data_IF_986257575281
#
_entry.id   IF_986257575281
#
_cell.length_a   1.000
_cell.length_b   1.000
_cell.length_c   1.000
_cell.angle_alpha   90.00
_cell.angle_beta   90.00
_cell.angle_gamma   90.00
#
_symmetry.space_group_name_H-M   'P 1'
#
loop_
_entity.id
_entity.type
_entity.pdbx_description
1 polymer ?
#
# COMPACT_ATOMS: atom_id res chain seq x y z
N UNK A 1 12.07 21.40 -59.48
CA UNK A 1 12.76 20.69 -59.08
C UNK A 1 13.26 20.44 -57.87
N UNK A 2 13.00 19.05 -57.64
CA UNK A 2 12.52 18.34 -56.44
C UNK A 2 13.25 18.21 -55.14
N UNK A 3 12.84 17.49 -53.62
CA UNK A 3 12.72 16.28 -53.56
C UNK A 3 11.68 16.56 -52.31
N UNK A 4 10.35 15.79 -51.71
CA UNK A 4 9.66 15.05 -51.23
C UNK A 4 11.12 13.77 -50.20
N UNK A 5 10.72 14.11 -49.13
CA UNK A 5 11.13 12.63 -48.20
C UNK A 5 9.76 12.64 -46.96
N UNK A 6 9.01 12.75 -46.75
CA UNK A 6 7.73 12.39 -46.16
C UNK A 6 6.22 12.44 -46.35
N UNK A 7 6.15 11.98 -47.20
CA UNK A 7 4.54 11.02 -47.30
C UNK A 7 4.81 10.16 -46.52
N UNK A 8 3.19 9.43 -46.10
CA UNK A 8 2.56 8.52 -45.09
C UNK A 8 2.26 8.86 -43.80
N UNK A 9 1.45 9.52 -43.63
CA UNK A 9 1.06 8.90 -42.09
C UNK A 9 -0.47 8.51 -42.41
N UNK A 10 -0.98 8.08 -43.61
CA UNK A 10 -2.73 7.57 -43.62
C UNK A 10 -2.69 6.43 -42.37
N UNK A 11 -2.67 6.76 -40.96
CA UNK A 11 -3.06 5.55 -40.67
C UNK A 11 -4.60 6.65 -39.65
N UNK A 12 -5.59 5.86 -40.28
CA UNK A 12 -7.38 6.25 -40.06
C UNK A 12 -7.01 6.24 -38.54
N UNK A 13 -8.17 7.07 -38.14
CA UNK A 13 -8.66 6.99 -36.62
C UNK A 13 -9.93 5.89 -36.39
N UNK A 14 -8.44 4.89 -35.81
CA UNK A 14 -9.52 3.85 -35.35
C UNK A 14 -9.95 4.02 -34.11
N UNK A 15 -11.55 4.30 -34.33
CA UNK A 15 -11.95 4.14 -32.76
C UNK A 15 -11.68 3.09 -32.38
N UNK A 16 -11.24 3.47 -30.64
CA UNK A 16 -10.87 2.48 -29.89
C UNK A 16 -11.97 2.15 -28.90
N UNK A 17 -12.74 1.36 -29.35
CA UNK A 17 -13.82 0.91 -28.49
C UNK A 17 -13.54 -0.44 -28.30
N UNK A 18 -12.45 -0.15 -26.80
CA UNK A 18 -12.65 -1.15 -26.06
C UNK A 18 -13.58 -2.42 -25.75
N UNK A 19 -13.46 -3.38 -26.14
CA UNK A 19 -14.81 -4.68 -26.09
C UNK A 19 -14.83 -5.01 -23.94
N UNK A 20 -16.15 -4.55 -23.69
CA UNK A 20 -16.04 -4.93 -22.72
C UNK A 20 -16.22 -6.25 -22.52
N UNK A 21 -15.21 -7.25 -22.40
CA UNK A 21 -14.62 -8.02 -22.29
C UNK A 21 -13.97 -8.51 -20.52
N UNK A 22 -14.70 -8.96 -19.73
CA UNK A 22 -14.72 -9.51 -18.44
C UNK A 22 -13.72 -10.53 -18.36
N UNK A 23 -13.33 -11.00 -19.40
CA UNK A 23 -12.55 -12.39 -18.78
C UNK A 23 -10.60 -11.71 -19.11
N UNK A 24 -10.40 -10.77 -19.34
CA UNK A 24 -9.13 -10.03 -19.62
C UNK A 24 -8.86 -9.87 -18.13
N UNK A 25 -9.73 -9.08 -17.13
CA UNK A 25 -9.42 -8.98 -15.26
C UNK A 25 -9.25 -10.30 -15.03
N UNK A 26 -9.53 -11.22 -15.00
CA UNK A 26 -9.83 -12.58 -14.65
C UNK A 26 -8.22 -13.67 -14.60
N UNK A 27 -7.52 -13.33 -15.80
CA UNK A 27 -6.32 -14.00 -16.27
C UNK A 27 -5.21 -13.03 -15.60
N UNK A 28 -5.40 -11.55 -15.87
CA UNK A 28 -4.43 -10.73 -15.27
C UNK A 28 -4.39 -11.02 -13.70
N UNK A 29 -5.57 -10.75 -13.04
CA UNK A 29 -5.50 -11.36 -11.46
C UNK A 29 -4.93 -12.66 -11.34
N UNK A 30 -5.00 -13.90 -11.98
CA UNK A 30 -4.67 -14.75 -11.87
C UNK A 30 -2.96 -14.83 -11.83
N UNK A 31 -2.63 -13.51 -12.89
CA UNK A 31 -1.09 -13.84 -13.24
C UNK A 31 -0.35 -13.10 -12.09
N UNK A 32 -1.18 -12.02 -11.76
CA UNK A 32 -0.91 -11.33 -10.37
C UNK A 32 -0.43 -11.97 -9.16
N UNK A 33 -1.68 -12.81 -9.21
CA UNK A 33 -1.32 -13.70 -7.89
C UNK A 33 -0.48 -14.82 -8.06
N UNK A 34 0.04 -15.36 -9.14
CA UNK A 34 0.91 -16.46 -9.23
C UNK A 34 2.19 -15.89 -9.03
N UNK A 35 2.78 -14.53 -9.33
CA UNK A 35 3.84 -13.72 -9.20
C UNK A 35 3.71 -12.55 -7.76
N UNK A 36 2.73 -13.36 -6.64
CA UNK A 36 2.64 -12.31 -5.84
C UNK A 36 3.27 -13.11 -4.31
N UNK A 37 3.57 -12.98 -3.55
CA UNK A 37 3.81 -13.40 -2.41
C UNK A 37 3.56 -13.91 -1.32
N UNK A 38 3.25 -15.36 -1.16
CA UNK A 38 2.14 -15.93 -0.44
C UNK A 38 2.79 -15.37 0.85
N UNK A 39 1.66 -14.34 1.66
CA UNK A 39 2.03 -14.02 2.90
C UNK A 39 0.81 -15.16 4.34
N UNK A 40 1.90 -15.75 4.95
CA UNK A 40 0.90 -16.65 5.88
C UNK A 40 1.32 -15.95 7.25
N UNK A 41 1.29 -16.47 8.47
CA UNK A 41 1.17 -16.02 9.61
C UNK A 41 2.54 -15.60 10.50
N UNK A 42 3.70 -16.98 9.67
CA UNK A 42 5.17 -17.15 10.40
C UNK A 42 5.79 -15.74 9.27
N UNK A 43 5.30 -16.10 7.97
CA UNK A 43 6.11 -14.75 7.21
C UNK A 43 5.32 -13.52 7.80
N UNK A 44 4.47 -13.26 8.00
CA UNK A 44 3.69 -11.89 9.18
C UNK A 44 4.85 -11.14 9.96
N UNK A 45 4.80 -12.51 11.17
CA UNK A 45 5.89 -12.33 12.45
C UNK A 45 6.92 -11.74 11.89
N UNK A 46 7.30 -12.31 11.06
CA UNK A 46 9.20 -12.36 10.62
C UNK A 46 9.31 -10.96 10.34
N UNK A 47 8.22 -10.67 9.30
CA UNK A 47 8.22 -8.92 8.67
C UNK A 47 7.87 -8.21 10.16
N UNK A 48 6.85 -8.69 10.61
CA UNK A 48 6.96 -7.32 12.11
C UNK A 48 7.99 -7.12 12.89
N UNK A 49 8.48 -8.43 13.05
CA UNK A 49 10.12 -8.77 13.86
C UNK A 49 10.94 -7.74 13.43
N UNK A 50 11.31 -8.02 11.65
CA UNK A 50 12.10 -7.28 10.96
C UNK A 50 12.13 -5.72 11.34
N UNK A 51 10.63 -5.42 10.99
CA UNK A 51 10.49 -3.54 11.08
C UNK A 51 10.67 -3.25 12.41
N UNK A 52 10.36 -3.84 13.42
CA UNK A 52 10.81 -3.68 14.81
C UNK A 52 11.95 -3.66 15.22
N UNK A 53 12.97 -4.29 14.60
CA UNK A 53 14.23 -4.93 14.94
C UNK A 53 14.85 -3.36 14.05
N UNK A 54 14.44 -3.14 12.77
CA UNK A 54 14.48 -1.68 11.97
C UNK A 54 14.66 -1.07 12.65
N UNK A 55 13.25 -0.16 13.20
CA UNK A 55 12.97 0.86 14.11
C UNK A 55 14.03 0.34 15.53
N UNK A 56 14.77 0.21 16.11
CA UNK A 56 15.20 -0.39 17.27
C UNK A 56 16.62 0.47 16.72
N UNK A 57 17.03 -0.36 15.90
CA UNK A 57 18.62 0.58 15.01
C UNK A 57 18.62 1.84 14.90
N UNK A 58 17.42 2.08 13.80
CA UNK A 58 17.39 2.83 12.80
C UNK A 58 16.83 4.72 13.80
N UNK A 59 16.42 4.35 15.14
CA UNK A 59 16.00 5.77 15.94
C UNK A 59 17.73 6.01 16.70
N UNK A 60 18.51 4.76 16.56
CA UNK A 60 20.04 5.64 17.09
C UNK A 60 20.96 6.80 16.26
N UNK A 61 20.18 6.76 14.97
CA UNK A 61 21.49 7.52 14.06
C UNK A 61 20.23 8.03 12.78
N UNK A 62 20.21 8.65 11.92
CA UNK A 62 19.60 8.86 10.73
C UNK A 62 20.87 8.63 9.56
N UNK A 63 21.33 8.74 9.62
CA UNK A 63 22.65 8.43 8.42
C UNK A 63 22.25 7.42 7.50
N UNK A 64 22.72 7.71 6.25
CA UNK A 64 22.59 6.87 5.60
C UNK A 64 22.67 5.39 5.73
N UNK A 65 24.66 5.82 6.18
CA UNK A 65 25.18 4.52 6.86
C UNK A 65 24.36 3.65 7.86
N UNK A 66 24.15 4.40 8.98
CA UNK A 66 23.18 3.88 9.75
C UNK A 66 21.75 3.10 9.60
N UNK A 67 21.43 3.85 8.67
CA UNK A 67 20.35 3.35 8.34
C UNK A 67 20.14 1.66 7.25
N UNK A 68 21.31 1.53 6.43
CA UNK A 68 22.05 0.15 5.60
C UNK A 68 22.44 -0.57 7.08
N UNK A 69 22.85 -0.24 8.27
CA UNK A 69 22.93 -1.21 9.12
C UNK A 69 21.90 -1.47 9.68
N UNK A 70 21.24 -1.21 9.95
CA UNK A 70 19.81 -1.36 10.78
C UNK A 70 18.96 -2.37 9.76
N UNK A 71 19.12 -1.91 8.53
CA UNK A 71 18.47 -2.98 7.35
C UNK A 71 19.24 -4.21 7.52
N UNK A 72 20.58 -4.41 7.63
CA UNK A 72 20.98 -5.76 7.66
C UNK A 72 20.87 -6.15 9.31
N UNK A 73 20.57 -5.36 10.31
CA UNK A 73 20.36 -5.96 11.41
C UNK A 73 18.85 -6.62 11.22
N UNK A 74 17.66 -5.93 10.88
CA UNK A 74 16.62 -6.43 11.29
C UNK A 74 16.31 -7.84 9.83
N UNK A 75 17.47 -7.72 9.18
CA UNK A 75 17.43 -8.99 8.11
C UNK A 75 17.55 -10.37 8.99
N UNK A 76 18.98 -10.29 9.47
CA UNK A 76 19.39 -11.26 10.55
C UNK A 76 18.42 -11.64 11.76
N UNK A 77 17.76 -10.53 12.08
CA UNK A 77 17.26 -10.84 13.51
C UNK A 77 15.90 -11.78 12.99
N UNK A 78 15.56 -11.70 11.77
CA UNK A 78 13.69 -11.62 11.11
C UNK A 78 14.09 -12.51 10.41
N UNK A 79 15.49 -13.34 9.93
CA UNK A 79 15.52 -14.61 9.24
C UNK A 79 15.27 -14.02 7.95
N UNK A 80 15.10 -13.12 7.38
CA UNK A 80 14.34 -12.97 6.09
C UNK A 80 15.55 -12.97 5.37
N UNK A 81 14.98 -13.34 3.89
CA UNK A 81 15.68 -13.08 2.45
C UNK A 81 15.16 -11.61 2.13
N UNK A 82 16.23 -10.71 1.34
CA UNK A 82 16.44 -9.61 1.04
C UNK A 82 15.02 -8.94 0.40
N UNK A 83 15.00 -10.05 -0.58
CA UNK A 83 13.76 -9.70 -1.73
C UNK A 83 12.12 -10.07 -0.95
N UNK A 84 12.40 -11.45 -0.19
CA UNK A 84 11.14 -11.68 0.68
C UNK A 84 10.75 -10.66 1.94
N UNK A 85 11.99 -9.71 2.48
CA UNK A 85 11.66 -8.85 2.82
C UNK A 85 10.96 -7.38 2.25
N UNK A 86 11.57 -6.97 1.26
CA UNK A 86 11.33 -5.90 0.42
C UNK A 86 9.87 -5.85 -0.21
N UNK A 87 9.37 -7.28 -0.59
CA UNK A 87 8.40 -7.45 -1.01
C UNK A 87 6.79 -7.44 -0.15
N UNK A 88 7.61 -8.18 1.37
CA UNK A 88 6.73 -8.11 2.19
C UNK A 88 6.53 -6.93 3.07
N UNK A 89 7.19 -5.70 3.25
CA UNK A 89 7.58 -4.68 3.72
C UNK A 89 6.48 -3.81 2.46
N UNK A 90 6.89 -3.91 1.66
CA UNK A 90 5.78 -2.70 0.08
C UNK A 90 4.33 -3.28 0.50
N UNK A 91 3.69 -5.02 1.24
CA UNK A 91 2.69 -5.12 0.91
C UNK A 91 2.28 -4.48 2.59
N UNK A 92 3.19 -4.17 3.40
CA UNK A 92 2.96 -3.84 4.92
C UNK A 92 2.42 -2.17 4.73
N UNK A 93 3.42 -1.87 3.90
CA UNK A 93 3.01 -0.74 4.19
C UNK A 93 1.91 0.17 3.23
N UNK A 94 1.01 -0.64 2.54
CA UNK A 94 0.57 -0.88 1.41
C UNK A 94 -0.82 -0.65 2.06
N UNK A 95 -0.68 -1.70 3.41
CA UNK A 95 -2.05 -1.81 3.97
C UNK A 95 -1.75 -0.64 4.90
N UNK A 96 -0.96 -0.86 5.77
CA UNK A 96 -0.74 0.28 7.32
C UNK A 96 -0.92 1.89 6.96
N UNK A 97 -0.66 2.14 5.54
CA UNK A 97 -0.90 3.52 4.87
C UNK A 97 -2.51 3.51 5.03
N UNK A 98 -3.08 2.57 4.20
CA UNK A 98 -4.48 2.82 3.87
C UNK A 98 -5.70 2.97 4.79
N UNK A 99 -5.07 1.71 6.55
CA UNK A 99 -5.46 1.33 7.51
C UNK A 99 -5.44 3.03 8.28
N UNK A 100 -4.25 3.73 8.67
CA UNK A 100 -3.86 4.89 9.02
C UNK A 100 -4.69 5.56 8.39
N UNK A 101 -5.16 6.21 7.42
CA UNK A 101 -5.77 6.75 6.51
C UNK A 101 -7.25 6.91 7.15
N UNK A 102 -7.73 5.33 7.03
CA UNK A 102 -8.97 4.74 7.45
C UNK A 102 -8.96 5.27 9.34
N UNK A 103 -8.43 5.23 9.94
CA UNK A 103 -8.28 6.16 11.75
C UNK A 103 -8.36 7.10 11.27
N UNK A 104 -7.48 7.92 10.71
CA UNK A 104 -7.54 9.37 10.60
C UNK A 104 -8.50 10.25 10.23
N UNK A 105 -9.32 9.47 9.69
CA UNK A 105 -10.94 9.80 8.74
C UNK A 105 -12.11 9.12 9.52
N UNK A 106 -12.15 8.42 10.30
CA UNK A 106 -12.79 7.76 11.35
C UNK A 106 -12.71 9.29 12.63
N UNK A 107 -11.41 9.52 12.97
CA UNK A 107 -11.21 10.48 14.44
C UNK A 107 -11.61 12.02 13.56
N UNK A 108 -11.77 12.35 12.56
CA UNK A 108 -12.25 13.18 11.83
C UNK A 108 -14.09 13.48 11.94
N UNK A 109 -14.50 12.07 11.51
CA UNK A 109 -16.26 12.38 11.61
C UNK A 109 -16.41 12.13 13.13
N UNK A 110 -15.44 11.67 14.19
CA UNK A 110 -16.34 11.73 15.46
C UNK A 110 -15.77 13.33 15.84
N UNK A 111 -14.82 14.09 15.44
CA UNK A 111 -14.46 15.49 15.87
C UNK A 111 -15.83 16.42 15.01
N UNK A 112 -16.54 15.48 14.07
CA UNK A 112 -17.15 16.81 13.11
C UNK A 112 -18.70 16.15 14.21
N UNK A 113 -18.85 15.16 14.94
CA UNK A 113 -20.14 15.18 15.96
C UNK A 113 -20.20 16.27 16.91
N UNK A 114 -21.53 17.06 16.54
CA UNK A 114 -21.93 17.83 17.16
C UNK A 114 -21.88 19.42 16.81
N UNK A 115 -20.98 19.30 16.04
CA UNK A 115 -20.74 20.79 15.13
C UNK A 115 -21.87 20.58 13.64
N UNK A 116 -22.92 21.62 14.40
CA UNK A 116 -23.80 21.79 13.30
C UNK A 116 -23.69 23.01 12.28
N UNK A 117 -22.73 23.36 12.09
CA UNK A 117 -22.26 24.17 10.83
C UNK A 117 -22.52 24.01 9.69
N UNK A 118 -22.56 24.70 8.73
CA UNK A 118 -22.81 24.44 7.22
C UNK A 118 -21.75 23.65 7.00
N UNK A 119 -20.25 24.03 6.84
CA UNK A 119 -19.17 23.12 6.83
C UNK A 119 -18.83 21.93 7.12
N UNK A 120 -19.35 21.08 8.72
CA UNK A 120 -19.33 20.07 8.90
C UNK A 120 -20.65 19.46 7.92
N UNK A 121 -21.56 19.87 7.77
CA UNK A 121 -22.50 19.15 6.98
C UNK A 121 -21.84 18.76 5.46
N UNK A 122 -21.52 19.48 4.86
CA UNK A 122 -20.89 19.72 3.72
C UNK A 122 -19.84 18.71 3.70
N UNK A 123 -18.87 18.56 4.92
CA UNK A 123 -17.66 17.71 5.38
C UNK A 123 -17.59 16.15 5.34
N UNK A 124 -18.92 15.90 6.34
CA UNK A 124 -19.10 14.50 6.66
C UNK A 124 -19.54 13.54 5.50
N UNK A 125 -20.23 13.76 4.11
CA UNK A 125 -20.50 12.81 3.29
C UNK A 125 -19.07 12.75 2.56
N UNK A 126 -18.40 13.35 2.63
CA UNK A 126 -17.08 13.88 1.88
C UNK A 126 -16.22 12.67 2.14
N UNK A 127 -16.13 12.88 4.02
CA UNK A 127 -15.05 11.77 4.80
C UNK A 127 -16.28 10.31 4.40
N UNK A 128 -16.87 10.54 4.60
CA UNK A 128 -17.36 8.91 4.54
C UNK A 128 -17.35 8.59 2.85
N UNK A 129 -17.59 9.11 1.72
CA UNK A 129 -17.02 8.85 0.60
C UNK A 129 -15.96 8.39 0.89
N UNK A 130 -14.55 8.98 0.98
CA UNK A 130 -13.31 8.71 1.49
C UNK A 130 -12.72 7.61 2.00
N UNK A 131 -13.66 7.05 3.01
CA UNK A 131 -13.90 5.73 3.90
C UNK A 131 -13.67 4.92 2.93
N UNK A 132 -15.42 4.72 2.44
CA UNK A 132 -15.84 4.05 1.61
C UNK A 132 -14.40 3.89 0.34
N UNK A 133 -13.74 4.57 -0.37
CA UNK A 133 -12.71 3.68 -1.12
C UNK A 133 -11.74 3.82 -0.39
N UNK A 134 -11.54 4.02 0.42
CA UNK A 134 -10.27 3.07 1.46
C UNK A 134 -10.66 1.47 2.01
N UNK A 135 -11.63 1.75 2.12
CA UNK A 135 -12.20 0.25 2.36
C UNK A 135 -12.05 -0.59 1.48
N UNK A 136 -12.79 -0.28 0.24
CA UNK A 136 -12.73 -0.70 -1.39
C UNK A 136 -11.12 -1.23 -1.65
N UNK A 137 -10.23 -0.25 -1.76
CA UNK A 137 -8.88 -0.50 -1.78
C UNK A 137 -8.31 -1.10 -1.52
N UNK A 138 -8.66 -1.56 0.14
CA UNK A 138 -7.64 -2.12 1.21
C UNK A 138 -8.47 -3.94 0.58
N UNK A 139 -9.82 -4.31 0.46
CA UNK A 139 -10.27 -5.31 -0.11
C UNK A 139 -9.63 -5.40 -1.56
N UNK A 140 -9.50 -4.92 -2.23
CA UNK A 140 -8.72 -4.71 -3.16
C UNK A 140 -7.33 -5.34 -3.50
N UNK A 141 -6.60 -5.18 -2.36
CA UNK A 141 -5.77 -5.95 -2.11
C UNK A 141 -5.92 -7.40 -2.17
N UNK A 142 -6.79 -7.78 -1.32
CA UNK A 142 -7.19 -9.78 -2.15
C UNK A 142 -7.47 -9.72 -3.67
N UNK A 143 -7.27 -9.27 -4.51
CA UNK A 143 -7.13 -9.46 -6.07
C UNK A 143 -5.64 -10.07 -6.15
N UNK A 144 -4.52 -9.37 -5.86
CA UNK A 144 -3.32 -9.87 -5.83
C UNK A 144 -2.68 -10.66 -4.81
N UNK A 145 -3.27 -10.69 -3.52
CA UNK A 145 -2.10 -11.31 -2.54
C UNK A 145 -3.33 -12.61 -2.03
N UNK A 146 -4.74 -12.43 -2.18
CA UNK A 146 -5.89 -13.45 -1.77
C UNK A 146 -6.66 -12.71 -0.82
N UNK A 147 -7.51 -13.54 -0.70
CA UNK A 147 -8.31 -12.98 0.90
C UNK A 147 -7.98 -13.23 1.93
N UNK A 148 -7.03 -14.35 2.10
CA UNK A 148 -6.80 -14.65 3.50
C UNK A 148 -5.57 -14.06 3.93
N UNK A 149 -4.98 -13.77 2.51
CA UNK A 149 -3.67 -12.16 3.23
C UNK A 149 -4.48 -11.47 4.00
N UNK A 150 -5.16 -10.65 3.16
CA UNK A 150 -6.49 -9.55 3.82
C UNK A 150 -6.71 -9.68 5.75
N UNK A 151 -7.40 -11.07 5.37
CA UNK A 151 -7.48 -11.18 6.67
C UNK A 151 -6.93 -11.16 7.39
N UNK A 152 -5.48 -12.03 7.32
CA UNK A 152 -4.60 -12.28 8.48
C UNK A 152 -4.11 -11.00 8.68
N UNK A 153 -4.13 -9.97 7.70
CA UNK A 153 -3.83 -8.23 8.05
C UNK A 153 -4.33 -7.65 8.71
N UNK A 154 -5.98 -7.36 8.73
CA UNK A 154 -7.04 -6.93 9.62
C UNK A 154 -7.07 -7.59 11.05
N UNK A 155 -6.34 -8.95 11.25
CA UNK A 155 -6.21 -9.68 12.47
C UNK A 155 -4.92 -9.01 13.34
N UNK A 156 -4.39 -8.40 12.63
CA UNK A 156 -2.78 -7.45 12.66
C UNK A 156 -2.84 -5.95 12.83
N UNK A 157 -3.87 -5.40 12.39
CA UNK A 157 -4.16 -4.00 12.11
C UNK A 157 -3.47 -3.34 13.15
N UNK A 158 -3.61 -3.26 14.75
CA UNK A 158 -3.20 -2.40 15.48
C UNK A 158 -2.15 -2.38 15.41
N UNK A 159 -0.95 -3.33 15.18
CA UNK A 159 0.21 -3.57 15.23
C UNK A 159 1.27 -3.31 13.92
N UNK A 160 0.17 -3.48 12.82
CA UNK A 160 0.43 -3.09 11.40
C UNK A 160 0.66 -1.20 11.19
N UNK A 161 -0.86 -0.59 11.71
CA UNK A 161 -0.86 0.62 12.24
C UNK A 161 0.11 1.48 12.60
N UNK A 162 0.55 1.19 13.87
CA UNK A 162 1.85 1.49 15.06
C UNK A 162 3.24 1.37 14.14
N UNK A 163 3.85 0.00 13.52
CA UNK A 163 4.62 0.20 12.98
C UNK A 163 4.93 1.30 11.69
N UNK A 164 3.32 1.14 11.08
CA UNK A 164 3.37 2.17 10.08
C UNK A 164 3.79 3.87 10.64
N UNK A 165 2.71 3.81 11.35
CA UNK A 165 3.41 5.72 11.80
C UNK A 165 5.12 5.76 12.46
N UNK A 166 5.07 4.81 13.04
CA UNK A 166 6.27 5.02 13.46
C UNK A 166 7.51 5.32 12.33
N UNK A 167 7.49 4.25 11.78
CA UNK A 167 8.55 4.17 10.51
C UNK A 167 8.15 5.36 9.85
N UNK A 168 7.14 5.96 9.21
CA UNK A 168 6.68 6.96 8.49
C UNK A 168 7.37 8.73 9.35
N UNK A 169 7.03 8.40 10.49
CA UNK A 169 7.91 9.45 11.73
C UNK A 169 9.19 9.43 11.24
N UNK A 170 9.91 8.41 11.70
CA UNK A 170 11.49 8.10 11.57
C UNK A 170 11.92 8.84 9.92
N UNK A 171 11.29 8.16 8.78
CA UNK A 171 11.62 8.63 7.80
C UNK A 171 11.66 10.17 7.19
N UNK A 172 10.47 10.74 7.90
CA UNK A 172 10.67 12.13 7.64
C UNK A 172 11.27 13.24 8.48
N UNK A 173 12.00 12.60 9.01
CA UNK A 173 13.12 13.37 10.06
C UNK A 173 14.60 13.84 9.18
N UNK A 174 14.70 12.51 8.46
CA UNK A 174 16.26 12.71 7.73
C UNK A 174 15.70 13.12 6.50
#
# INVERSE_FOLDING_TARGET
MPSDLFDDNGFQDVRNVEPRGSNLSAADDRTLRMASLVLDRALLEALISYQRAFLADAEQGTGDLDVARAHTRALEASQLEALTAERGIALLRSFGGRRWTVRKLQDKLQQLEGASDARAEELRPRIRGELASQERETDALGRRYGDATVALLREHEDVLVDLHTRMTGLLSRG
#
